data_IF_176734962357
#
_entry.id   IF_176734962357
#
_cell.length_a   1.000
_cell.length_b   1.000
_cell.length_c   1.000
_cell.angle_alpha   90.00
_cell.angle_beta   90.00
_cell.angle_gamma   90.00
#
_symmetry.space_group_name_H-M   'P 1'
#
loop_
_entity.id
_entity.type
_entity.pdbx_description
1 polymer ?
#
# COMPACT_ATOMS: atom_id res chain seq x y z
N UNK A 1 -3.80 0.18 20.40
CA UNK A 1 -4.04 -0.72 21.02
C UNK A 1 -3.34 -1.86 21.10
N UNK A 2 -1.95 -1.55 21.94
CA UNK A 2 -0.35 -2.55 22.12
C UNK A 2 0.07 -1.19 22.94
N UNK A 3 1.34 -2.32 23.36
CA UNK A 3 2.11 -1.83 23.99
C UNK A 3 3.00 -0.39 23.62
N UNK A 4 3.07 -1.02 21.91
CA UNK A 4 3.69 0.29 20.56
C UNK A 4 3.19 1.45 20.40
N UNK A 5 1.94 1.75 20.86
CA UNK A 5 1.27 2.55 20.79
C UNK A 5 1.96 4.14 21.15
N UNK A 6 2.41 3.84 22.35
CA UNK A 6 3.19 5.14 22.98
C UNK A 6 4.63 5.23 22.66
N UNK A 7 5.45 4.39 21.72
CA UNK A 7 6.61 4.42 21.34
C UNK A 7 6.62 5.14 20.06
N UNK A 8 5.31 4.37 19.28
CA UNK A 8 5.14 5.18 17.71
C UNK A 8 4.70 6.06 17.88
N UNK A 9 3.55 6.79 18.85
CA UNK A 9 3.54 7.92 19.34
C UNK A 9 4.91 9.26 19.01
N UNK A 10 5.43 8.98 19.99
CA UNK A 10 6.77 9.49 20.12
C UNK A 10 7.83 9.52 18.84
N UNK A 11 7.90 8.52 18.11
CA UNK A 11 8.95 8.73 17.19
C UNK A 11 8.06 9.27 16.01
N UNK A 12 6.35 9.75 16.15
CA UNK A 12 6.36 10.28 15.64
C UNK A 12 6.11 11.82 15.83
N UNK A 13 6.88 12.06 17.04
CA UNK A 13 6.65 13.30 17.54
C UNK A 13 7.93 14.11 17.24
N UNK A 14 9.10 13.22 16.95
CA UNK A 14 10.14 12.72 16.83
C UNK A 14 10.77 13.45 15.21
N UNK A 15 9.83 12.72 14.49
CA UNK A 15 10.02 12.96 12.83
C UNK A 15 9.51 14.60 12.56
N UNK A 16 8.19 14.92 13.43
CA UNK A 16 7.91 16.55 13.80
C UNK A 16 8.87 17.44 14.00
N UNK A 17 9.59 16.96 14.60
CA UNK A 17 10.90 17.53 14.90
C UNK A 17 12.42 17.67 14.41
N UNK A 18 12.04 17.15 13.17
CA UNK A 18 13.32 16.84 12.21
C UNK A 18 14.06 15.81 12.45
N UNK A 19 13.63 14.52 13.29
CA UNK A 19 13.96 13.28 13.84
C UNK A 19 13.27 11.95 13.41
N UNK A 20 14.04 11.63 12.48
CA UNK A 20 13.19 10.64 11.73
C UNK A 20 14.20 9.17 12.54
N UNK A 21 15.13 9.13 13.11
CA UNK A 21 16.13 7.95 13.53
C UNK A 21 15.08 7.02 14.12
N UNK A 22 14.38 7.44 15.22
CA UNK A 22 13.51 6.77 15.94
C UNK A 22 12.43 6.29 15.36
N UNK A 23 11.78 6.87 14.56
CA UNK A 23 11.09 6.17 13.54
C UNK A 23 11.47 5.04 12.32
N UNK A 24 13.21 5.56 11.68
CA UNK A 24 13.89 4.17 11.27
C UNK A 24 14.06 3.39 12.14
N UNK A 25 14.51 3.30 13.20
CA UNK A 25 14.42 2.13 14.03
C UNK A 25 13.40 1.40 14.41
N UNK A 26 12.12 1.79 14.47
CA UNK A 26 10.72 1.05 14.74
C UNK A 26 9.95 0.39 13.59
N UNK A 27 10.23 1.19 12.56
CA UNK A 27 9.40 1.13 11.21
C UNK A 27 9.81 1.60 10.17
N UNK A 28 11.22 1.78 9.80
CA UNK A 28 11.71 1.88 8.79
C UNK A 28 11.06 1.67 7.12
N UNK A 29 10.34 0.93 6.53
CA UNK A 29 9.53 0.81 5.63
C UNK A 29 8.81 2.01 5.64
N UNK A 30 8.36 2.88 6.80
CA UNK A 30 7.36 3.64 6.81
C UNK A 30 7.80 5.28 6.16
N UNK A 31 9.11 4.89 5.97
CA UNK A 31 9.99 5.91 5.48
C UNK A 31 10.18 5.55 4.33
N UNK A 32 9.95 4.25 3.89
CA UNK A 32 10.56 3.88 2.14
C UNK A 32 9.03 4.37 1.52
N UNK A 33 8.14 3.68 2.27
CA UNK A 33 6.71 3.86 1.65
C UNK A 33 5.59 4.63 1.64
N UNK A 34 6.30 6.05 2.61
CA UNK A 34 5.79 7.06 3.03
C UNK A 34 4.95 6.54 4.11
N UNK A 35 4.41 7.28 4.92
CA UNK A 35 3.38 6.83 6.47
C UNK A 35 2.44 8.60 6.30
N UNK A 36 1.30 8.38 7.28
CA UNK A 36 0.35 9.22 7.44
C UNK A 36 0.10 8.89 8.84
N UNK A 37 0.17 9.71 9.78
CA UNK A 37 -0.24 9.72 10.83
C UNK A 37 -1.73 10.88 11.51
N UNK A 38 -2.69 10.26 10.01
CA UNK A 38 -3.86 11.32 10.47
C UNK A 38 -4.54 11.08 11.59
N UNK A 39 -4.43 10.34 12.42
CA UNK A 39 -5.71 10.10 13.12
C UNK A 39 -4.82 10.23 14.64
N UNK A 40 -3.31 10.38 15.10
CA UNK A 40 -2.83 10.95 16.18
C UNK A 40 -2.43 12.05 15.76
N UNK A 41 -0.63 12.09 15.83
CA UNK A 41 0.32 13.13 15.70
C UNK A 41 0.31 14.39 14.38
N UNK A 42 -0.36 13.83 13.22
CA UNK A 42 -0.80 14.17 11.95
C UNK A 42 0.77 14.34 10.88
N UNK A 43 1.68 13.48 11.71
CA UNK A 43 3.40 13.37 10.59
C UNK A 43 2.75 12.93 9.49
N UNK A 44 3.08 13.18 8.36
CA UNK A 44 3.25 12.94 7.19
C UNK A 44 4.63 12.98 6.49
N UNK A 45 5.30 11.94 6.01
CA UNK A 45 6.26 11.55 5.03
C UNK A 45 5.70 11.13 3.68
N UNK A 46 6.45 11.95 2.77
CA UNK A 46 6.13 11.59 1.62
C UNK A 46 7.24 9.94 1.28
N UNK A 47 6.61 9.64 -0.25
CA UNK A 47 7.12 8.02 -0.48
C UNK A 47 8.75 7.91 -1.16
N UNK A 48 9.30 7.64 -0.59
CA UNK A 48 11.04 7.95 -1.34
C UNK A 48 10.46 6.87 -2.68
N UNK A 49 10.05 5.44 -2.50
CA UNK A 49 9.43 4.64 -3.46
C UNK A 49 8.15 4.60 -4.09
N UNK A 50 7.90 4.65 -5.12
CA UNK A 50 6.68 4.70 -6.14
C UNK A 50 6.62 3.60 -6.96
N UNK A 51 5.82 2.60 -7.42
CA UNK A 51 5.79 1.75 -8.45
C UNK A 51 4.46 1.81 -9.17
N UNK A 52 4.23 2.08 -10.08
CA UNK A 52 2.54 2.70 -10.61
C UNK A 52 2.82 1.42 -12.22
N UNK A 53 1.64 0.17 -12.73
CA UNK A 53 1.70 -0.13 -13.74
C UNK A 53 0.09 0.83 -14.26
N UNK A 54 0.17 0.62 -15.57
CA UNK A 54 -0.16 1.27 -16.02
C UNK A 54 -0.60 0.93 -17.63
N UNK A 55 -1.84 0.87 -18.12
CA UNK A 55 -2.21 0.37 -19.66
C UNK A 55 -2.52 1.68 -20.36
N UNK A 56 -1.55 1.18 -21.39
CA UNK A 56 -2.24 1.92 -22.78
C UNK A 56 -2.77 2.04 -23.69
N UNK A 57 -3.32 2.74 -24.28
CA UNK A 57 -4.49 2.79 -25.54
C UNK A 57 -5.30 1.79 -25.17
N UNK A 58 -6.05 1.96 -24.08
CA UNK A 58 -7.13 0.74 -23.77
C UNK A 58 -8.49 0.99 -23.63
N UNK A 59 -9.11 -0.49 -24.47
CA UNK A 59 -10.68 -0.70 -24.90
C UNK A 59 -11.16 -1.73 -23.85
N UNK A 60 -12.39 -1.28 -23.29
CA UNK A 60 -13.17 -2.10 -22.39
C UNK A 60 -13.65 -3.35 -22.85
N UNK A 61 -13.48 -4.77 -22.27
CA UNK A 61 -14.35 -5.35 -23.04
C UNK A 61 -15.65 -5.64 -21.56
N UNK A 62 -16.37 -6.39 -22.57
CA UNK A 62 -18.11 -6.94 -21.67
C UNK A 62 -18.09 -7.99 -21.85
N UNK A 63 -18.75 -8.62 -20.81
CA UNK A 63 -19.24 -10.08 -20.75
C UNK A 63 -20.50 -10.32 -19.92
N UNK A 64 -21.38 -11.27 -20.45
CA UNK A 64 -22.36 -11.56 -20.04
C UNK A 64 -22.48 -12.79 -19.24
N UNK A 65 -22.97 -13.18 -18.07
CA UNK A 65 -23.27 -14.10 -17.47
C UNK A 65 -24.54 -14.45 -17.04
N UNK A 66 -25.12 -15.68 -16.64
CA UNK A 66 -26.15 -16.46 -16.16
C UNK A 66 -26.20 -17.41 -15.34
N UNK A 67 -26.38 -16.79 -14.54
CA UNK A 67 -26.90 -18.27 -12.76
C UNK A 67 -28.04 -19.18 -13.61
N UNK A 68 -28.17 -20.19 -13.74
CA UNK A 68 -29.20 -20.92 -13.42
C UNK A 68 -29.35 -22.09 -12.32
N UNK A 69 -30.16 -21.82 -11.68
CA UNK A 69 -30.73 -22.67 -10.68
C UNK A 69 -30.51 -24.32 -10.98
N UNK A 70 -30.54 -25.08 -9.90
CA UNK A 70 -30.24 -26.38 -10.63
C UNK A 70 -31.54 -26.86 -10.43
N UNK A 71 -32.93 -26.77 -10.03
CA UNK A 71 -33.99 -26.42 -10.38
C UNK A 71 -34.56 -25.20 -10.32
N UNK A 72 -35.82 -25.26 -10.92
CA UNK A 72 -36.72 -23.86 -10.84
C UNK A 72 -37.41 -24.53 -9.37
N UNK A 73 -37.03 -23.20 -8.20
CA UNK A 73 -37.70 -23.56 -6.96
C UNK A 73 -38.75 -22.93 -6.75
N UNK A 74 -38.94 -21.64 -7.40
CA UNK A 74 -40.52 -21.75 -7.42
C UNK A 74 -41.40 -21.74 -8.05
N UNK A 75 -41.06 -22.45 -9.74
CA UNK A 75 -42.04 -22.89 -10.34
C UNK A 75 -42.24 -24.18 -9.50
N UNK A 76 -41.57 -25.00 -9.37
CA UNK A 76 -41.78 -26.85 -8.42
C UNK A 76 -42.14 -26.17 -6.96
N UNK A 77 -42.57 -24.96 -6.65
CA UNK A 77 -43.34 -24.93 -5.43
C UNK A 77 -42.82 -25.32 -4.12
N UNK A 78 -41.49 -25.04 -4.43
CA UNK A 78 -40.55 -25.26 -3.34
C UNK A 78 -40.53 -24.15 -2.42
N UNK A 79 -40.56 -22.74 -3.01
CA UNK A 79 -39.90 -21.62 -2.74
C UNK A 79 -41.98 -20.59 -3.39
N UNK A 80 -41.76 -19.83 -2.49
CA UNK A 80 -42.50 -18.71 -3.06
C UNK A 80 -42.23 -17.69 -3.90
N UNK A 81 -43.14 -17.03 -4.51
CA UNK A 81 -43.07 -15.97 -5.89
C UNK A 81 -42.69 -14.67 -5.28
N UNK A 82 -41.09 -14.21 -5.38
CA UNK A 82 -40.73 -13.10 -4.50
C UNK A 82 -41.86 -12.04 -4.87
N UNK A 83 -42.15 -11.45 -3.81
CA UNK A 83 -43.65 -10.54 -3.97
C UNK A 83 -42.41 -9.09 -3.98
N UNK A 84 -41.61 -9.09 -3.33
CA UNK A 84 -40.71 -7.39 -3.24
C UNK A 84 -39.10 -7.60 -3.36
N UNK A 85 -38.66 -6.75 -3.90
CA UNK A 85 -37.09 -6.45 -4.22
C UNK A 85 -36.49 -7.51 -3.48
N UNK A 86 -36.45 -7.06 -1.91
CA UNK A 86 -35.44 -7.92 -0.63
C UNK A 86 -35.57 -8.83 -0.49
N UNK A 87 -36.85 -9.78 -0.85
CA UNK A 87 -36.52 -11.41 -0.91
C UNK A 87 -36.64 -11.57 -2.35
N UNK A 88 -36.60 -11.39 -3.33
CA UNK A 88 -35.93 -11.22 -4.65
C UNK A 88 -34.38 -11.44 -5.00
N UNK A 89 -33.76 -10.26 -4.10
CA UNK A 89 -32.19 -10.03 -3.47
C UNK A 89 -31.75 -11.56 -2.97
N UNK A 90 -32.52 -11.34 -1.64
CA UNK A 90 -32.11 -12.60 -0.89
C UNK A 90 -32.24 -14.17 -1.59
N UNK A 91 -33.25 -14.27 -2.31
CA UNK A 91 -33.35 -15.75 -3.30
C UNK A 91 -32.12 -15.85 -4.55
N UNK A 92 -31.65 -14.40 -5.05
CA UNK A 92 -30.33 -13.80 -5.71
C UNK A 92 -29.00 -14.65 -4.98
N UNK A 93 -28.96 -14.21 -4.04
CA UNK A 93 -28.16 -14.20 -3.27
C UNK A 93 -27.51 -15.69 -2.79
N UNK A 94 -28.79 -16.50 -2.61
CA UNK A 94 -28.74 -17.94 -2.41
C UNK A 94 -28.72 -18.47 -3.54
N UNK A 95 -28.82 -18.49 -4.77
CA UNK A 95 -28.56 -19.13 -6.02
C UNK A 95 -30.56 -20.06 -5.98
N UNK A 96 -31.56 -19.15 -5.53
CA UNK A 96 -32.62 -20.05 -5.58
C UNK A 96 -33.57 -19.35 -7.09
N UNK A 97 -32.87 -18.56 -7.59
CA UNK A 97 -33.58 -18.11 -9.03
C UNK A 97 -32.74 -17.20 -9.58
N UNK A 98 -33.08 -17.79 -11.10
CA UNK A 98 -32.14 -17.20 -12.47
C UNK A 98 -31.62 -15.34 -11.83
N UNK A 99 -30.42 -15.46 -12.45
CA UNK A 99 -29.87 -14.35 -12.04
C UNK A 99 -28.46 -13.45 -13.46
N UNK A 100 -29.43 -13.38 -14.38
CA UNK A 100 -28.76 -12.37 -15.08
C UNK A 100 -27.57 -11.55 -15.18
N UNK A 101 -26.63 -11.63 -15.43
CA UNK A 101 -25.55 -10.59 -15.32
C UNK A 101 -24.89 -9.75 -16.78
N UNK A 102 -25.88 -9.44 -17.64
CA UNK A 102 -25.52 -8.75 -18.80
C UNK A 102 -24.64 -7.89 -18.42
N UNK A 103 -23.52 -7.39 -19.82
CA UNK A 103 -22.65 -6.55 -19.79
C UNK A 103 -22.08 -5.87 -18.80
N UNK A 104 -21.13 -7.06 -18.34
CA UNK A 104 -20.79 -7.20 -17.10
C UNK A 104 -19.20 -6.52 -17.21
N UNK A 105 -18.64 -6.46 -16.52
CA UNK A 105 -16.62 -6.01 -16.95
C UNK A 105 -15.97 -7.45 -17.05
N UNK A 106 -15.78 -7.56 -18.61
CA UNK A 106 -15.13 -8.62 -19.26
C UNK A 106 -13.73 -8.53 -19.35
N UNK A 107 -13.04 -7.55 -18.99
CA UNK A 107 -11.37 -7.10 -18.96
C UNK A 107 -10.80 -6.12 -19.66
N UNK A 108 -9.93 -5.78 -19.98
CA UNK A 108 -9.16 -4.74 -20.91
C UNK A 108 -8.58 -5.31 -21.94
N UNK A 109 -8.51 -4.59 -23.25
CA UNK A 109 -7.07 -4.91 -24.09
C UNK A 109 -6.34 -3.60 -24.12
N UNK A 110 -5.12 -4.06 -24.02
CA UNK A 110 -4.25 -2.69 -24.05
C UNK A 110 -3.69 -2.34 -25.27
N UNK A 111 -3.87 -2.11 -26.31
CA UNK A 111 -3.06 -2.15 -27.46
C UNK A 111 -1.81 -1.35 -27.36
N UNK A 112 -1.57 -0.28 -26.76
CA UNK A 112 -0.26 0.78 -26.37
C UNK A 112 0.69 0.08 -25.75
N UNK A 113 0.44 -0.90 -24.76
CA UNK A 113 0.86 -1.83 -23.54
C UNK A 113 1.05 -1.65 -22.66
N UNK A 114 1.26 -2.31 -21.94
CA UNK A 114 1.05 -2.49 -20.27
C UNK A 114 2.64 -2.07 -19.26
N UNK A 115 2.75 -0.97 -19.01
CA UNK A 115 4.56 -0.45 -18.22
C UNK A 115 3.78 -0.18 -16.95
N UNK A 116 5.15 -0.76 -16.29
CA UNK A 116 5.57 -0.46 -14.81
C UNK A 116 6.33 0.47 -14.98
N UNK A 117 6.21 1.64 -14.26
CA UNK A 117 7.06 2.63 -14.07
C UNK A 117 7.21 2.24 -12.47
N UNK A 118 8.69 2.61 -11.78
CA UNK A 118 8.95 2.67 -9.94
C UNK A 118 9.63 3.78 -10.62
N UNK A 119 9.93 4.21 -9.30
CA UNK A 119 10.37 6.19 -9.26
C UNK A 119 11.55 5.77 -7.63
N UNK A 120 11.99 6.23 -7.29
CA UNK A 120 13.21 6.29 -5.92
C UNK A 120 13.65 7.77 -6.62
N UNK A 121 12.97 8.28 -5.39
CA UNK A 121 12.83 9.65 -5.03
C UNK A 121 14.50 9.71 -4.03
N UNK A 122 15.47 10.29 -4.88
CA UNK A 122 16.95 11.09 -3.76
C UNK A 122 16.26 12.49 -3.39
N UNK A 123 15.79 13.01 -3.79
CA UNK A 123 15.50 14.50 -3.22
C UNK A 123 14.36 14.21 -1.97
N UNK A 124 13.28 13.29 -2.10
CA UNK A 124 12.81 12.51 -0.10
C UNK A 124 13.53 12.12 0.52
N UNK A 125 14.45 11.52 -0.06
CA UNK A 125 15.60 10.71 1.07
C UNK A 125 16.40 11.57 1.90
N UNK A 126 16.90 12.62 1.31
CA UNK A 126 17.55 13.75 1.63
C UNK A 126 16.90 14.54 2.79
N UNK A 127 15.98 14.88 2.86
CA UNK A 127 15.25 14.86 3.94
C UNK A 127 15.05 14.90 5.32
N UNK A 128 15.35 13.64 4.94
CA UNK A 128 15.35 12.73 6.33
C UNK A 128 16.65 12.78 7.29
N UNK A 129 16.35 12.94 8.32
CA UNK A 129 17.33 13.98 9.25
C UNK A 129 17.81 13.01 10.47
N UNK A 130 18.34 13.38 11.47
CA UNK A 130 18.32 12.59 12.78
C UNK A 130 18.81 13.59 13.89
N UNK A 131 18.14 14.81 13.60
CA UNK A 131 18.09 16.26 14.46
C UNK A 131 19.06 17.26 13.64
N UNK A 132 20.05 17.76 14.24
CA UNK A 132 21.22 18.29 14.09
C UNK A 132 22.34 17.54 13.76
N UNK A 133 22.44 15.94 13.97
CA UNK A 133 23.55 15.54 14.26
C UNK A 133 23.76 14.91 12.62
N UNK A 134 24.95 15.16 12.06
CA UNK A 134 25.04 15.22 10.58
C UNK A 134 25.68 13.45 10.72
N UNK A 135 26.36 12.84 11.35
CA UNK A 135 26.90 11.86 11.17
C UNK A 135 25.46 10.82 11.15
N UNK A 136 24.98 11.02 12.37
CA UNK A 136 23.70 10.19 12.42
C UNK A 136 22.87 10.22 11.05
N UNK A 137 22.16 11.68 10.32
CA UNK A 137 21.64 12.24 9.55
C UNK A 137 21.98 11.03 8.34
N UNK A 138 23.40 11.13 8.23
CA UNK A 138 24.00 9.86 7.22
C UNK A 138 23.38 8.98 7.30
N UNK A 139 23.87 8.13 8.16
CA UNK A 139 23.39 6.70 8.88
C UNK A 139 22.14 6.52 8.57
N UNK A 140 20.85 7.34 9.13
CA UNK A 140 19.67 7.23 9.07
C UNK A 140 19.68 7.24 7.10
N UNK A 141 19.71 8.67 6.33
CA UNK A 141 19.52 8.12 5.05
C UNK A 141 20.57 7.12 4.07
N UNK A 142 21.50 6.34 4.37
CA UNK A 142 22.66 5.10 4.47
C UNK A 142 21.70 4.35 4.15
N UNK A 143 21.13 3.98 5.75
CA UNK A 143 19.64 2.67 6.05
C UNK A 143 18.60 2.75 4.96
N UNK A 144 18.18 4.08 4.90
CA UNK A 144 16.56 3.91 4.52
C UNK A 144 17.07 4.17 2.88
N UNK A 145 18.11 4.55 2.73
CA UNK A 145 18.34 3.92 0.74
C UNK A 145 18.71 3.03 0.67
N UNK A 146 19.18 1.56 1.67
CA UNK A 146 19.48 0.50 1.08
C UNK A 146 18.50 -0.13 1.48
N UNK A 147 17.70 -0.09 2.27
CA UNK A 147 15.80 -0.61 2.18
C UNK A 147 15.20 0.21 0.58
N UNK A 148 15.35 1.03 0.15
CA UNK A 148 14.62 1.46 -0.52
C UNK A 148 15.37 1.30 -2.16
N UNK A 149 16.38 1.04 -2.27
CA UNK A 149 17.32 0.56 -3.36
C UNK A 149 17.11 -1.22 -3.66
N UNK A 150 16.79 -1.99 -1.97
CA UNK A 150 16.41 -3.13 -2.12
C UNK A 150 15.10 -3.45 -2.97
N UNK A 151 14.26 -2.31 -2.53
CA UNK A 151 12.81 -2.68 -3.03
C UNK A 151 12.57 -2.11 -4.04
N UNK A 152 13.27 -1.57 -4.79
CA UNK A 152 13.29 -0.99 -6.42
C UNK A 152 14.28 -1.65 -7.06
N UNK A 153 14.99 -2.79 -6.54
CA UNK A 153 15.47 -3.48 -7.72
C UNK A 153 15.22 -5.13 -7.55
N UNK A 154 14.05 -5.32 -7.10
CA UNK A 154 13.43 -6.78 -6.99
C UNK A 154 12.41 -6.24 -7.90
N UNK A 155 12.33 -7.70 -8.18
CA UNK A 155 11.44 -8.02 -9.43
C UNK A 155 10.14 -8.65 -8.86
N UNK A 156 9.18 -7.93 -8.91
CA UNK A 156 7.79 -8.65 -8.16
C UNK A 156 7.13 -9.66 -9.46
N UNK A 157 6.37 -10.44 -8.86
CA UNK A 157 5.67 -11.09 -9.36
C UNK A 157 4.68 -10.70 -10.82
N UNK A 158 4.66 -11.20 -11.66
CA UNK A 158 3.72 -10.34 -12.53
C UNK A 158 1.98 -11.09 -12.94
N UNK A 159 1.96 -11.92 -11.25
CA UNK A 159 0.65 -12.28 -11.26
C UNK A 159 -0.42 -11.24 -10.21
N UNK A 160 -1.32 -10.40 -11.70
CA UNK A 160 -2.30 -9.74 -10.59
C UNK A 160 -3.51 -10.35 -10.18
N UNK A 161 -4.09 -11.15 -11.01
CA UNK A 161 -5.22 -11.94 -10.74
C UNK A 161 -5.40 -12.97 -11.80
N UNK A 162 -5.89 -14.06 -11.53
CA UNK A 162 -6.73 -15.18 -12.24
C UNK A 162 -6.70 -14.44 -13.74
N UNK A 163 -6.05 -14.43 -14.75
CA UNK A 163 -6.27 -14.09 -16.53
C UNK A 163 -5.62 -12.85 -16.20
N UNK A 164 -4.82 -12.24 -15.21
CA UNK A 164 -3.88 -11.32 -15.58
C UNK A 164 -2.89 -11.39 -15.23
N UNK A 165 -1.92 -11.90 -16.15
CA UNK A 165 -0.41 -12.69 -15.87
C UNK A 165 0.57 -11.61 -16.81
N UNK A 166 1.34 -10.85 -16.03
CA UNK A 166 1.90 -9.77 -16.84
C UNK A 166 3.23 -10.36 -17.19
N UNK A 167 3.73 -10.65 -18.23
CA UNK A 167 5.37 -10.18 -17.93
C UNK A 167 6.51 -9.86 -19.29
N UNK A 168 7.76 -9.77 -18.28
CA UNK A 168 8.50 -8.58 -19.38
C UNK A 168 8.19 -9.22 -20.86
N UNK A 169 8.28 -8.29 -21.60
CA UNK A 169 8.61 -7.82 -23.31
C UNK A 169 9.88 -8.06 -23.56
N UNK A 170 10.41 -9.16 -24.29
CA UNK A 170 11.85 -9.36 -24.80
C UNK A 170 12.30 -8.49 -25.30
N UNK A 171 11.61 -8.19 -26.11
CA UNK A 171 11.75 -7.01 -27.24
C UNK A 171 12.12 -5.69 -26.29
N UNK A 172 11.26 -5.29 -25.81
CA UNK A 172 11.42 -3.80 -25.08
C UNK A 172 12.20 -4.31 -23.65
N UNK A 173 12.89 -4.48 -23.17
CA UNK A 173 13.75 -4.87 -21.80
C UNK A 173 13.45 -3.64 -20.91
N UNK A 174 13.50 -3.96 -19.87
CA UNK A 174 13.40 -3.03 -18.76
C UNK A 174 14.73 -1.87 -18.76
N UNK A 175 14.38 -0.87 -18.53
CA UNK A 175 15.19 0.79 -18.14
C UNK A 175 15.63 1.40 -16.65
N UNK A 176 16.34 1.05 -16.72
CA UNK A 176 16.86 1.93 -15.45
C UNK A 176 18.10 2.88 -15.76
N UNK A 177 17.58 4.32 -15.16
CA UNK A 177 18.06 5.33 -15.39
C UNK A 177 18.36 6.07 -13.85
N UNK A 178 19.09 6.91 -13.89
CA UNK A 178 19.62 7.86 -12.90
C UNK A 178 19.03 9.17 -13.45
N UNK A 179 18.18 10.31 -13.08
CA UNK A 179 17.75 11.27 -13.52
C UNK A 179 18.02 12.22 -12.63
N UNK A 180 18.47 13.12 -13.39
CA UNK A 180 19.55 14.43 -12.44
C UNK A 180 18.32 15.38 -12.62
N UNK A 181 18.61 16.79 -11.81
CA UNK A 181 18.26 17.78 -11.50
C UNK A 181 17.65 18.80 -12.93
N UNK A 182 18.80 18.72 -13.90
CA UNK A 182 18.50 19.12 -15.38
C UNK A 182 18.36 18.31 -16.55
N UNK A 183 17.34 17.24 -15.77
CA UNK A 183 16.46 16.61 -16.79
C UNK A 183 17.79 15.37 -17.72
N UNK A 184 18.91 15.58 -17.49
CA UNK A 184 19.57 14.38 -18.31
C UNK A 184 19.25 13.46 -17.55
N UNK A 185 19.28 12.11 -18.77
CA UNK A 185 18.97 10.85 -17.95
C UNK A 185 20.34 9.72 -18.61
N UNK A 186 20.94 9.08 -17.67
CA UNK A 186 22.10 8.50 -17.62
C UNK A 186 21.56 7.17 -17.13
N UNK A 187 21.78 6.11 -18.21
CA UNK A 187 21.45 4.71 -17.61
C UNK A 187 22.81 4.28 -15.94
N UNK A 188 21.60 3.33 -15.31
CA UNK A 188 22.08 3.43 -14.29
C UNK A 188 22.31 1.60 -14.02
N UNK A 189 23.80 1.14 -13.23
CA UNK A 189 23.75 -0.39 -13.04
C UNK A 189 23.61 -0.84 -11.44
N UNK A 190 22.33 -0.95 -11.43
CA UNK A 190 22.01 -1.55 -9.55
C UNK A 190 21.74 -2.74 -9.66
N UNK A 191 21.97 -3.78 -9.33
CA UNK A 191 22.48 -5.06 -9.63
C UNK A 191 21.40 -5.36 -8.56
N UNK A 192 19.86 -5.85 -7.86
CA UNK A 192 19.60 -6.84 -6.51
C UNK A 192 20.66 -6.85 -5.48
N UNK A 193 21.56 -7.81 -6.10
CA UNK A 193 22.37 -8.04 -4.98
C UNK A 193 23.19 -6.96 -4.52
N UNK A 194 23.66 -6.40 -5.10
CA UNK A 194 24.83 -5.07 -4.63
C UNK A 194 23.88 -4.14 -3.97
N UNK A 195 22.40 -3.81 -3.81
CA UNK A 195 21.82 -3.59 -3.10
C UNK A 195 20.92 -3.86 -2.12
N UNK A 196 20.92 -5.37 -1.59
CA UNK A 196 20.86 -5.96 -0.42
C UNK A 196 22.13 -5.77 0.31
N UNK A 197 23.36 -6.29 -0.21
CA UNK A 197 24.49 -6.31 0.34
C UNK A 197 25.03 -4.70 1.16
N UNK A 198 24.42 -3.92 0.59
CA UNK A 198 24.91 -2.46 0.70
C UNK A 198 23.56 -1.99 1.55
N UNK A 199 22.54 -2.49 1.87
CA UNK A 199 21.03 -2.51 3.40
C UNK A 199 21.97 -3.13 4.35
N UNK A 200 22.33 -4.68 4.40
CA UNK A 200 23.15 -5.39 5.15
C UNK A 200 24.11 -4.22 5.71
N UNK A 201 24.85 -3.85 5.26
CA UNK A 201 26.25 -3.41 6.09
C UNK A 201 25.48 -1.96 6.50
N UNK A 202 24.61 -1.19 5.69
CA UNK A 202 24.25 -0.07 6.15
C UNK A 202 23.33 -0.07 7.43
N UNK A 203 22.67 -1.59 7.63
CA UNK A 203 21.86 -1.96 8.45
C UNK A 203 22.79 -2.15 10.00
N UNK A 204 23.42 -2.77 9.61
CA UNK A 204 24.84 -3.22 10.94
C UNK A 204 25.16 -1.78 11.27
N UNK A 205 25.44 -0.84 10.60
CA UNK A 205 26.03 0.56 10.88
C UNK A 205 25.23 1.25 11.56
N UNK A 206 24.06 1.37 11.41
CA UNK A 206 23.00 2.18 12.10
C UNK A 206 22.63 1.95 13.22
N UNK A 207 22.55 0.56 13.41
CA UNK A 207 22.16 -0.33 14.55
C UNK A 207 20.43 -0.74 14.21
N UNK A 208 19.84 -1.02 14.03
CA UNK A 208 18.38 -1.47 13.65
C UNK A 208 17.57 -1.80 14.89
N UNK A 209 16.66 -1.14 15.10
CA UNK A 209 15.76 -1.60 16.44
C UNK A 209 15.58 -3.25 16.29
N UNK A 210 15.29 -3.78 17.78
CA UNK A 210 14.67 -5.24 17.50
C UNK A 210 13.20 -5.06 17.20
N UNK A 211 13.07 -6.66 16.50
CA UNK A 211 11.83 -7.20 15.91
C UNK A 211 11.02 -7.33 17.15
N UNK A 212 9.81 -7.33 17.55
CA UNK A 212 9.07 -7.46 18.40
C UNK A 212 7.76 -7.80 17.93
N UNK A 213 7.09 -9.47 19.07
CA UNK A 213 5.42 -9.78 18.59
C UNK A 213 4.78 -8.77 19.71
N UNK A 214 3.55 -8.54 19.26
CA UNK A 214 3.24 -7.94 20.80
C UNK A 214 1.73 -8.36 20.74
N UNK A 215 0.84 -8.57 21.66
CA UNK A 215 -0.46 -8.95 21.83
C UNK A 215 -1.33 -7.35 21.39
N UNK A 216 -2.46 -8.22 20.86
CA UNK A 216 -3.38 -7.17 21.06
C UNK A 216 -4.33 -6.95 22.23
N UNK A 217 -4.11 -5.56 22.97
CA UNK A 217 -4.62 -5.52 24.17
C UNK A 217 -6.01 -4.74 24.55
N UNK A 218 -6.83 -5.75 24.37
CA UNK A 218 -8.62 -5.57 24.40
C UNK A 218 -8.79 -4.48 25.41
N UNK A 219 -8.20 -4.22 26.68
CA UNK A 219 -8.78 -3.16 27.41
C UNK A 219 -8.26 -1.49 26.76
N UNK A 220 -6.61 -1.96 26.45
CA UNK A 220 -6.63 -0.38 25.58
C UNK A 220 -7.38 -0.08 24.50
N UNK A 221 -7.85 -0.93 23.81
CA UNK A 221 -8.64 -0.50 22.74
C UNK A 221 -10.26 -0.34 22.51
N UNK A 222 -10.63 -1.01 24.32
CA UNK A 222 -12.06 -0.18 24.53
C UNK A 222 -11.80 1.07 25.55
N UNK A 223 -10.65 1.35 26.12
CA UNK A 223 -10.58 2.70 26.52
C UNK A 223 -10.29 4.12 25.02
N UNK A 224 -9.22 3.54 24.22
CA UNK A 224 -9.33 4.51 23.25
C UNK A 224 -10.72 4.69 22.88
N UNK A 225 -11.41 3.62 22.50
CA UNK A 225 -12.61 4.11 22.01
C UNK A 225 -13.43 5.03 22.55
N UNK A 226 -13.40 4.99 24.33
CA UNK A 226 -14.50 5.90 24.73
C UNK A 226 -13.88 7.06 24.42
N UNK A 227 -12.48 7.44 24.54
CA UNK A 227 -12.53 8.10 24.51
C UNK A 227 -12.66 9.00 22.97
N UNK A 228 -12.74 8.81 21.98
CA UNK A 228 -13.12 9.02 20.94
C UNK A 228 -14.70 9.88 21.08
N UNK A 229 -15.41 8.70 21.30
CA UNK A 229 -16.89 9.11 22.23
C UNK A 229 -17.39 10.72 22.26
N UNK A 230 -16.25 10.43 23.58
CA UNK A 230 -15.99 11.83 24.39
C UNK A 230 -15.69 13.06 23.66
N UNK A 231 -14.63 13.21 22.72
CA UNK A 231 -14.38 14.07 21.71
C UNK A 231 -15.30 14.73 20.59
N UNK A 232 -16.35 13.23 20.04
CA UNK A 232 -17.43 13.59 19.15
C UNK A 232 -18.44 14.23 19.93
N UNK A 233 -18.88 14.06 21.08
CA UNK A 233 -19.80 14.84 21.64
C UNK A 233 -19.52 16.09 21.42
N UNK A 234 -18.17 16.61 21.95
CA UNK A 234 -17.82 17.90 22.35
C UNK A 234 -17.92 18.66 21.29
N UNK A 235 -17.37 17.98 19.91
CA UNK A 235 -17.38 18.66 18.32
C UNK A 235 -18.78 18.79 17.96
N UNK A 236 -19.80 18.27 18.46
CA UNK A 236 -21.50 18.49 18.35
C UNK A 236 -21.74 19.49 19.46
N UNK A 237 -21.46 19.70 20.12
CA UNK A 237 -21.92 20.44 21.25
C UNK A 237 -21.11 22.44 20.72
N UNK A 238 -19.95 22.09 20.55
CA UNK A 238 -19.23 23.18 20.00
C UNK A 238 -19.96 24.20 18.38
N UNK A 239 -20.76 23.40 18.07
CA UNK A 239 -21.60 23.70 16.52
C UNK A 239 -22.93 24.31 16.91
N UNK A 240 -23.34 23.93 17.83
CA UNK A 240 -24.84 25.00 18.10
C UNK A 240 -24.53 26.14 19.02
#
# INVERSE_FOLDING_TARGET
CSEWQEKFHEAFQAVLKGNCEPLAKLAPTSLVFGVWDSRDTQAKLPRLLSSTIRAFNVKPLHRSAQFVPAIEYVDNELLAEPSDKKTRDAYAERGFIHVPASWSHGGVIASGGIRRDATLSLAALRLLSAGSDADKTRGVQRYILGLALTAFTFTPAGYLRQGCNLVPDPDNPREFLEVHADGQRVPADVSHQVALDFAQEAAKAFGVGESKTVPFDKERAKKDAAGKEKKATKKTAKKR
#
